data_IF_448035434973
#
_entry.id   IF_448035434973
#
_cell.length_a   1.000
_cell.length_b   1.000
_cell.length_c   1.000
_cell.angle_alpha   90.00
_cell.angle_beta   90.00
_cell.angle_gamma   90.00
#
_symmetry.space_group_name_H-M   'P 1'
#
loop_
_entity.id
_entity.type
_entity.pdbx_description
1 polymer ?
#
# COMPACT_ATOMS: atom_id res chain seq x y z
N UNK A 1 -25.09 36.06 -4.73
CA UNK A 1 -23.58 35.25 -4.59
C UNK A 1 -24.16 34.12 -3.60
N UNK A 2 -23.66 32.83 -3.72
CA UNK A 2 -24.26 32.05 -2.42
C UNK A 2 -23.25 31.41 -0.68
N UNK A 3 -23.46 32.04 0.15
CA UNK A 3 -22.35 32.20 1.15
C UNK A 3 -22.01 31.20 1.38
N UNK A 4 -22.26 29.82 1.19
CA UNK A 4 -22.04 28.83 0.61
C UNK A 4 -21.16 28.90 -0.55
N UNK A 5 -21.04 29.38 -1.33
CA UNK A 5 -19.69 29.46 -2.56
C UNK A 5 -18.71 30.34 -1.72
N UNK A 6 -19.02 31.33 -0.77
CA UNK A 6 -17.78 32.29 -0.13
C UNK A 6 -17.11 30.74 0.37
N UNK A 7 -17.82 30.17 1.41
CA UNK A 7 -16.97 29.58 2.59
C UNK A 7 -16.22 27.94 1.77
N UNK A 8 -17.08 27.28 0.63
CA UNK A 8 -16.41 26.31 -0.02
C UNK A 8 -15.27 26.63 -0.61
N UNK A 9 -15.07 28.01 -1.21
CA UNK A 9 -13.80 28.65 -2.41
C UNK A 9 -12.99 29.47 -1.30
N UNK A 10 -13.17 29.56 0.04
CA UNK A 10 -11.99 30.69 0.67
C UNK A 10 -11.96 29.74 1.72
N UNK A 11 -12.66 28.88 2.53
CA UNK A 11 -12.81 28.81 3.92
C UNK A 11 -12.09 26.82 4.28
N UNK A 12 -12.50 26.59 3.15
CA UNK A 12 -11.77 25.06 3.24
C UNK A 12 -10.35 24.81 2.83
N UNK A 13 -9.87 24.22 4.03
CA UNK A 13 -8.39 24.38 3.70
C UNK A 13 -8.06 22.85 3.34
N UNK A 14 -8.76 21.80 3.92
CA UNK A 14 -8.72 20.39 4.27
C UNK A 14 -9.84 19.99 3.67
N UNK A 15 -9.71 19.26 2.82
CA UNK A 15 -10.85 18.10 2.23
C UNK A 15 -10.37 16.36 1.62
N UNK A 16 -11.59 15.71 2.68
CA UNK A 16 -11.15 14.24 2.29
C UNK A 16 -12.30 13.60 1.63
N UNK A 17 -12.35 13.02 0.07
CA UNK A 17 -13.55 12.85 -0.50
C UNK A 17 -13.08 11.33 -0.40
N UNK A 18 -14.37 10.53 0.02
CA UNK A 18 -14.40 9.22 0.19
C UNK A 18 -15.43 8.63 -0.57
N UNK A 19 -14.71 7.69 -1.36
CA UNK A 19 -15.37 7.05 -2.47
C UNK A 19 -16.48 5.58 -2.05
N UNK A 20 -17.59 5.78 -1.65
CA UNK A 20 -18.68 4.43 -1.65
C UNK A 20 -18.73 3.65 -2.73
N UNK A 21 -18.66 2.38 -2.72
CA UNK A 21 -18.27 1.12 -3.59
C UNK A 21 -19.36 1.01 -5.00
N UNK A 22 -19.97 2.12 -4.84
CA UNK A 22 -20.85 2.31 -6.24
C UNK A 22 -20.76 2.62 -7.97
N UNK A 23 -19.53 2.93 -8.32
CA UNK A 23 -19.21 2.86 -9.71
C UNK A 23 -19.21 1.55 -10.67
N UNK A 24 -20.74 1.95 -10.98
CA UNK A 24 -20.98 1.57 -12.28
C UNK A 24 -21.36 2.45 -13.27
N UNK A 25 -19.89 2.30 -14.27
CA UNK A 25 -20.29 3.78 -15.68
C UNK A 25 -19.29 4.81 -15.52
N UNK A 26 -18.74 5.80 -15.29
CA UNK A 26 -17.88 6.72 -15.47
C UNK A 26 -16.42 5.57 -15.57
N UNK A 27 -15.87 6.54 -16.76
CA UNK A 27 -14.69 6.49 -17.24
C UNK A 27 -13.50 6.94 -16.50
N UNK A 28 -12.86 6.52 -15.97
CA UNK A 28 -11.73 7.17 -14.84
C UNK A 28 -10.83 8.67 -15.73
N UNK A 29 -10.40 8.32 -16.77
CA UNK A 29 -10.14 9.72 -17.49
C UNK A 29 -10.78 10.79 -17.16
N UNK A 30 -12.41 10.45 -17.55
CA UNK A 30 -13.13 12.14 -16.96
C UNK A 30 -12.82 12.49 -15.65
N UNK A 31 -12.48 11.41 -15.03
CA UNK A 31 -12.63 11.69 -13.18
C UNK A 31 -11.39 12.65 -12.95
N UNK A 32 -10.15 12.86 -13.84
CA UNK A 32 -8.88 13.95 -13.54
C UNK A 32 -9.53 15.11 -13.73
N UNK A 33 -10.44 15.26 -15.11
CA UNK A 33 -10.93 16.57 -15.56
C UNK A 33 -11.89 17.03 -14.88
N UNK A 34 -13.12 15.92 -14.36
CA UNK A 34 -14.28 16.64 -14.21
C UNK A 34 -14.31 16.99 -13.06
N UNK A 35 -13.25 16.38 -11.90
CA UNK A 35 -13.23 16.34 -10.28
C UNK A 35 -12.27 16.94 -9.75
N UNK A 36 -11.08 16.11 -10.30
CA UNK A 36 -9.63 16.62 -9.49
C UNK A 36 -9.47 18.48 -10.18
N UNK A 37 -9.53 18.19 -11.37
CA UNK A 37 -9.17 19.72 -12.16
C UNK A 37 -10.22 20.43 -11.24
N UNK A 38 -11.83 20.76 -10.71
CA UNK A 38 -12.41 21.37 -10.66
C UNK A 38 -12.07 21.67 -8.95
N UNK A 39 -11.96 20.66 -8.15
CA UNK A 39 -11.62 21.03 -7.04
C UNK A 39 -10.40 22.04 -6.77
N UNK A 40 -8.96 21.44 -7.26
CA UNK A 40 -8.03 22.21 -7.49
C UNK A 40 -8.38 23.70 -7.63
N UNK A 41 -9.18 23.84 -8.91
CA UNK A 41 -9.56 25.23 -9.12
C UNK A 41 -10.71 26.32 -8.28
N UNK A 42 -11.41 25.34 -7.42
CA UNK A 42 -12.42 25.55 -6.97
C UNK A 42 -11.99 26.21 -5.52
N UNK A 43 -11.54 25.16 -4.93
CA UNK A 43 -11.15 25.79 -3.54
C UNK A 43 -9.49 26.39 -3.51
N UNK A 44 -9.95 27.61 -3.33
CA UNK A 44 -8.25 28.54 -3.36
C UNK A 44 -7.16 28.01 -2.44
N UNK A 45 -7.87 27.77 -1.37
CA UNK A 45 -7.36 28.16 -0.07
C UNK A 45 -6.31 26.58 0.37
N UNK A 46 -7.49 25.52 -0.85
CA UNK A 46 -6.61 24.19 -0.09
C UNK A 46 -5.61 23.74 0.33
N UNK A 47 -4.87 23.53 1.11
CA UNK A 47 -3.65 22.95 1.57
C UNK A 47 -3.69 21.77 1.39
N UNK A 48 -4.82 20.61 2.13
CA UNK A 48 -4.52 18.94 1.78
C UNK A 48 -5.71 18.54 1.13
N UNK A 49 -5.68 17.65 0.23
CA UNK A 49 -6.34 16.84 -0.78
C UNK A 49 -6.10 15.97 0.10
N UNK A 50 -6.99 14.33 0.54
CA UNK A 50 -6.83 13.17 0.57
C UNK A 50 -8.34 12.79 -0.45
N UNK A 51 -8.12 11.40 -1.17
CA UNK A 51 -8.71 11.04 -1.54
C UNK A 51 -8.92 9.25 -1.12
N UNK A 52 -9.92 8.84 -0.49
CA UNK A 52 -9.86 7.58 0.17
C UNK A 52 -10.85 6.62 -0.25
N UNK A 53 -10.96 5.55 -0.52
CA UNK A 53 -12.32 5.12 0.02
C UNK A 53 -12.18 3.78 0.61
N UNK A 54 -13.15 2.39 0.59
CA UNK A 54 -13.16 1.53 1.29
C UNK A 54 -12.72 0.24 0.21
N UNK A 55 -12.06 0.56 -0.78
CA UNK A 55 -11.86 -0.68 -1.81
C UNK A 55 -10.54 -0.08 -2.99
N UNK A 56 -9.57 -0.99 -3.11
CA UNK A 56 -8.40 0.16 -3.72
C UNK A 56 -8.48 0.25 -5.30
N UNK A 57 -9.62 -1.13 -5.67
CA UNK A 57 -9.64 -1.39 -7.08
C UNK A 57 -10.62 -1.11 -7.65
N UNK A 58 -11.40 -0.10 -7.07
CA UNK A 58 -12.46 1.04 -7.72
C UNK A 58 -12.29 1.86 -7.56
N UNK A 59 -11.34 2.87 -7.15
CA UNK A 59 -11.16 4.26 -6.92
C UNK A 59 -10.58 4.53 -8.25
N UNK A 60 -11.55 6.12 -8.70
CA UNK A 60 -11.24 7.01 -9.31
C UNK A 60 -9.23 7.36 -9.60
N UNK A 61 -8.83 6.38 -10.23
CA UNK A 61 -7.49 7.05 -10.69
C UNK A 61 -7.19 7.83 -11.35
N UNK A 62 -6.08 8.38 -10.79
CA UNK A 62 -5.50 9.91 -11.11
C UNK A 62 -4.77 9.30 -12.99
N UNK A 63 -5.02 9.80 -13.69
CA UNK A 63 -4.77 9.83 -14.95
C UNK A 63 -4.41 11.13 -15.69
N UNK A 64 -2.91 11.16 -15.55
CA UNK A 64 -2.16 12.39 -16.01
C UNK A 64 -1.30 12.17 -17.38
N UNK A 65 -0.92 11.45 -17.21
CA UNK A 65 -0.05 10.95 -18.36
C UNK A 65 -0.33 11.15 -20.09
N UNK A 66 -1.49 11.66 -19.97
CA UNK A 66 -2.74 11.95 -21.44
C UNK A 66 -2.77 12.91 -21.25
N UNK A 67 -3.03 14.35 -19.92
CA UNK A 67 -3.00 15.45 -20.36
C UNK A 67 -2.31 16.76 -19.97
N UNK A 68 -2.69 17.59 -20.60
CA UNK A 68 -2.58 18.95 -20.64
C UNK A 68 -1.23 19.22 -19.43
N UNK A 69 0.26 19.90 -19.06
CA UNK A 69 0.39 19.96 -18.08
C UNK A 69 0.05 21.08 -17.02
N UNK A 70 -1.47 22.17 -17.87
CA UNK A 70 -1.82 22.96 -16.62
C UNK A 70 -3.74 21.66 -15.85
N UNK A 71 -3.59 21.06 -16.38
CA UNK A 71 -4.61 19.88 -15.94
C UNK A 71 -4.68 19.90 -14.43
N UNK A 72 -4.04 19.65 -13.70
CA UNK A 72 -3.61 19.64 -12.21
C UNK A 72 -2.68 20.67 -11.33
N UNK A 73 -3.18 21.72 -11.86
CA UNK A 73 -1.50 22.53 -10.81
C UNK A 73 -2.73 23.62 -9.21
N UNK A 74 -1.03 23.11 -8.03
CA UNK A 74 -2.00 24.19 -7.05
C UNK A 74 -1.19 24.86 -6.80
N UNK A 75 -0.83 26.15 -6.17
CA UNK A 75 -0.08 26.64 -5.63
C UNK A 75 -0.29 26.94 -3.85
N UNK A 76 -1.43 26.19 -3.84
CA UNK A 76 -1.47 26.33 -1.74
C UNK A 76 -1.50 24.90 -1.24
N UNK A 77 -1.90 23.76 -2.03
CA UNK A 77 -1.53 22.40 -1.32
C UNK A 77 -0.49 21.78 -1.23
N UNK A 78 0.00 21.59 -0.38
CA UNK A 78 0.71 21.15 0.98
C UNK A 78 1.30 19.56 0.83
N UNK A 79 -0.64 18.94 1.19
CA UNK A 79 -0.76 17.65 1.09
C UNK A 79 -1.28 17.05 0.23
N UNK A 80 -0.91 15.84 -0.13
CA UNK A 80 -2.28 14.89 -1.15
C UNK A 80 -1.62 13.53 -0.94
N UNK A 81 -2.78 13.08 -0.77
CA UNK A 81 -3.16 11.97 -0.80
C UNK A 81 -4.10 11.04 -1.94
N UNK A 82 -3.45 10.37 -2.94
CA UNK A 82 -4.25 10.22 -3.75
C UNK A 82 -3.66 8.72 -4.50
N UNK A 83 -4.48 8.34 -5.44
CA UNK A 83 -4.58 6.84 -6.01
C UNK A 83 -4.21 7.36 -7.28
N UNK A 84 -3.03 6.74 -8.13
CA UNK A 84 -2.70 7.18 -9.38
C UNK A 84 -2.79 5.59 -10.49
N UNK A 85 -3.08 5.91 -11.82
CA UNK A 85 -2.85 4.58 -12.96
C UNK A 85 -1.55 3.89 -12.75
N UNK A 86 -0.60 4.78 -13.40
CA UNK A 86 0.90 4.54 -13.36
C UNK A 86 1.49 5.16 -13.01
N UNK A 87 2.98 4.50 -13.06
CA UNK A 87 3.98 5.85 -12.73
C UNK A 87 4.63 6.19 -13.02
N UNK A 88 4.16 7.21 -14.37
CA UNK A 88 4.38 8.32 -15.27
C UNK A 88 3.61 9.36 -14.77
N UNK A 89 2.04 8.85 -14.13
CA UNK A 89 1.00 9.44 -13.26
C UNK A 89 1.76 10.32 -12.47
N UNK A 90 2.69 9.23 -11.08
CA UNK A 90 3.29 9.69 -10.23
C UNK A 90 4.98 10.94 -10.53
N UNK A 91 4.97 10.56 -11.69
CA UNK A 91 6.32 11.49 -12.17
C UNK A 91 5.86 12.96 -12.66
N UNK A 92 4.28 12.92 -12.83
CA UNK A 92 3.35 14.15 -13.31
C UNK A 92 3.14 15.10 -12.09
N UNK A 93 2.94 13.98 -11.01
CA UNK A 93 2.44 14.88 -9.85
C UNK A 93 3.60 15.55 -9.49
N UNK A 94 4.94 15.15 -9.73
CA UNK A 94 6.37 15.70 -9.02
C UNK A 94 7.04 16.33 -10.24
N UNK A 95 6.50 17.10 -11.41
CA UNK A 95 7.48 17.98 -12.41
C UNK A 95 6.94 19.10 -11.82
N UNK A 96 6.85 19.92 -10.86
CA UNK A 96 6.93 20.94 -10.31
C UNK A 96 5.58 21.64 -10.27
N UNK A 97 4.58 21.44 -10.73
CA UNK A 97 3.22 21.78 -10.68
C UNK A 97 2.71 21.94 -9.85
N UNK A 98 2.55 20.98 -8.81
CA UNK A 98 2.67 21.22 -6.95
C UNK A 98 3.73 22.01 -6.20
N UNK A 99 4.07 23.11 -6.15
CA UNK A 99 5.02 23.72 -6.03
C UNK A 99 5.31 23.62 -4.15
N UNK A 100 3.78 24.05 -3.57
CA UNK A 100 3.68 23.97 -2.61
C UNK A 100 4.16 22.96 -1.62
N UNK A 101 3.95 21.25 -2.34
CA UNK A 101 3.50 20.10 -2.06
C UNK A 101 4.80 19.61 -0.84
N UNK A 102 4.70 19.45 0.19
CA UNK A 102 5.36 18.86 1.01
C UNK A 102 5.66 17.59 1.28
N UNK A 103 3.80 16.62 1.51
CA UNK A 103 3.56 15.71 1.79
C UNK A 103 2.83 15.33 0.56
N UNK A 104 3.28 13.96 0.15
CA UNK A 104 2.89 12.51 -0.93
C UNK A 104 2.90 11.18 -0.25
N UNK A 105 1.22 11.33 -0.34
CA UNK A 105 1.29 9.80 -0.26
C UNK A 105 -0.13 9.50 -2.14
N UNK A 106 1.07 8.40 -2.15
CA UNK A 106 0.79 7.28 -3.57
C UNK A 106 0.29 6.19 -3.51
N UNK A 107 -0.64 5.45 -4.18
CA UNK A 107 -0.74 4.43 -4.44
C UNK A 107 -0.78 4.01 -6.07
N UNK A 108 -0.16 3.28 -6.35
CA UNK A 108 0.18 3.22 -7.89
C UNK A 108 -0.60 1.81 -8.59
N UNK A 109 -1.86 1.91 -9.05
CA UNK A 109 -2.83 0.31 -9.45
C UNK A 109 -1.96 -0.42 -10.55
N UNK A 110 -1.87 0.30 -11.32
CA UNK A 110 -1.33 -0.50 -12.33
C UNK A 110 0.32 -0.90 -11.88
N UNK A 111 0.81 -2.06 -12.49
CA UNK A 111 2.00 -2.52 -12.27
C UNK A 111 2.44 -2.54 -13.61
N UNK A 112 2.31 -1.73 -14.88
CA UNK A 112 2.58 -1.86 -16.16
C UNK A 112 3.15 -0.21 -16.15
N UNK A 113 4.56 -0.37 -16.43
CA UNK A 113 5.67 0.53 -16.35
C UNK A 113 5.52 1.38 -18.20
N UNK A 114 4.51 2.49 -18.19
CA UNK A 114 3.82 2.83 -19.85
C UNK A 114 5.18 3.85 -19.77
N UNK A 115 6.49 3.47 -20.59
CA UNK A 115 7.36 4.25 -20.84
C UNK A 115 6.92 5.01 -22.42
N UNK A 116 6.37 6.30 -21.76
CA UNK A 116 5.94 7.30 -22.50
C UNK A 116 6.60 8.66 -22.96
N UNK A 117 7.35 9.02 -21.80
CA UNK A 117 7.93 9.96 -21.71
C UNK A 117 9.60 9.90 -20.34
N UNK A 118 10.38 10.85 -20.87
CA UNK A 118 11.54 10.88 -20.52
C UNK A 118 11.20 12.00 -19.67
N UNK A 119 11.45 11.72 -18.08
CA UNK A 119 10.76 13.00 -16.92
C UNK A 119 12.81 13.47 -16.43
N UNK A 120 12.67 14.35 -16.70
CA UNK A 120 13.68 15.41 -16.27
C UNK A 120 13.29 15.73 -14.54
N UNK A 121 14.17 14.56 -13.75
CA UNK A 121 14.46 14.73 -12.39
C UNK A 121 14.91 16.04 -11.74
N UNK A 122 15.55 17.16 -12.41
CA UNK A 122 16.26 17.76 -11.92
C UNK A 122 15.23 19.27 -11.25
N UNK A 123 13.80 19.10 -11.14
CA UNK A 123 13.12 19.91 -10.92
C UNK A 123 12.04 19.57 -9.57
N UNK A 124 12.23 17.93 -8.71
CA UNK A 124 11.31 17.39 -8.22
C UNK A 124 10.81 18.61 -7.00
N UNK A 125 9.78 18.34 -6.20
CA UNK A 125 8.80 19.25 -5.44
C UNK A 125 10.24 18.98 -3.57
N UNK A 126 10.62 19.63 -2.95
CA UNK A 126 10.87 19.36 -1.90
C UNK A 126 10.08 18.92 -0.69
N UNK A 127 9.89 17.60 -1.24
CA UNK A 127 8.90 16.82 -0.13
C UNK A 127 9.70 16.51 0.63
N UNK A 128 9.31 16.85 2.18
CA UNK A 128 9.37 16.57 3.49
C UNK A 128 8.85 14.90 3.97
N UNK A 129 7.78 14.27 3.70
CA UNK A 129 7.35 13.24 3.72
C UNK A 129 6.86 12.65 2.25
N UNK A 130 7.16 10.87 2.11
CA UNK A 130 6.68 10.61 0.98
C UNK A 130 6.06 9.54 1.41
N UNK A 131 5.03 9.03 0.76
CA UNK A 131 4.77 7.22 0.87
C UNK A 131 4.13 6.61 -0.40
N UNK A 132 4.99 5.46 -0.55
CA UNK A 132 4.60 5.16 -1.71
C UNK A 132 4.01 3.44 -1.69
N UNK A 133 2.95 3.18 -2.25
CA UNK A 133 2.65 1.57 -2.53
C UNK A 133 2.65 1.48 -3.66
N UNK A 134 3.04 0.55 -4.12
CA UNK A 134 3.36 0.04 -5.91
C UNK A 134 3.54 -1.59 -6.04
N UNK A 135 3.10 -1.94 -6.64
CA UNK A 135 3.42 -3.47 -7.29
C UNK A 135 4.52 -3.31 -8.17
N UNK A 136 5.55 -3.64 -8.46
CA UNK A 136 6.57 -3.46 -9.51
C UNK A 136 7.26 -4.16 -9.81
N UNK A 137 8.19 -4.31 -10.89
CA UNK A 137 8.87 -5.49 -11.48
C UNK A 137 10.11 -4.97 -10.98
N UNK A 138 11.06 -6.02 -10.88
CA UNK A 138 12.56 -5.43 -10.79
C UNK A 138 13.37 -4.19 -11.69
N UNK A 139 12.71 -4.41 -12.69
CA UNK A 139 13.43 -3.42 -13.15
C UNK A 139 13.16 -1.92 -13.25
N UNK A 140 11.57 -2.11 -12.44
CA UNK A 140 11.28 -0.59 -12.33
C UNK A 140 11.54 -0.15 -11.03
N UNK A 141 11.55 -1.23 -9.78
CA UNK A 141 12.79 -0.71 -8.86
C UNK A 141 13.75 0.20 -9.39
N UNK A 142 14.95 -0.99 -9.58
CA UNK A 142 16.14 -0.42 -9.97
C UNK A 142 16.25 0.57 -10.84
N UNK A 143 15.24 0.83 -11.74
CA UNK A 143 15.61 1.59 -12.97
C UNK A 143 15.21 3.04 -12.65
N UNK A 144 13.89 3.15 -11.95
CA UNK A 144 13.04 3.97 -11.64
C UNK A 144 12.43 4.62 -10.18
N UNK A 145 12.72 3.53 -9.46
CA UNK A 145 12.34 3.86 -7.88
C UNK A 145 13.50 4.34 -7.34
N UNK A 146 14.30 3.30 -7.24
CA UNK A 146 15.72 4.15 -6.71
C UNK A 146 16.13 5.02 -7.18
N UNK A 147 16.93 5.26 -8.49
CA UNK A 147 16.86 6.81 -9.32
C UNK A 147 15.95 8.12 -8.48
N UNK A 148 14.54 7.41 -8.51
CA UNK A 148 13.58 9.25 -7.88
C UNK A 148 13.96 9.37 -6.59
N UNK A 149 13.95 8.08 -5.47
CA UNK A 149 14.47 8.18 -4.01
C UNK A 149 15.85 9.07 -4.02
N UNK A 150 16.82 8.46 -4.76
CA UNK A 150 18.11 9.17 -4.76
C UNK A 150 18.30 10.71 -5.21
N UNK A 151 17.19 11.39 -5.19
CA UNK A 151 16.82 12.82 -5.85
C UNK A 151 16.01 13.28 -5.03
N UNK A 152 15.57 12.70 -4.23
CA UNK A 152 14.59 13.31 -2.84
C UNK A 152 15.20 13.12 -1.72
N UNK A 153 16.73 13.68 -1.83
CA UNK A 153 17.36 14.17 -0.55
C UNK A 153 16.70 15.18 0.70
N UNK A 154 15.87 15.88 0.27
CA UNK A 154 15.25 16.32 1.57
C UNK A 154 14.40 15.73 2.25
N UNK A 155 13.56 14.37 2.22
CA UNK A 155 12.70 13.60 2.78
C UNK A 155 13.32 13.48 4.11
N UNK A 156 12.60 13.78 5.28
CA UNK A 156 12.85 13.83 6.64
C UNK A 156 11.65 11.90 7.08
N UNK A 157 10.56 12.18 6.37
CA UNK A 157 9.86 10.89 6.64
C UNK A 157 9.75 10.01 4.96
N UNK A 158 10.23 8.65 5.02
CA UNK A 158 9.52 7.86 4.16
C UNK A 158 8.76 6.38 4.77
N UNK A 159 7.82 6.51 3.64
CA UNK A 159 7.15 5.32 4.02
C UNK A 159 7.09 3.99 2.78
N UNK A 160 7.75 2.96 2.72
CA UNK A 160 7.57 2.12 0.88
C UNK A 160 6.99 0.89 1.34
N UNK A 161 5.51 0.71 0.55
CA UNK A 161 4.58 -0.48 0.54
C UNK A 161 5.16 -0.80 -0.72
N UNK A 162 5.71 -2.01 -0.80
CA UNK A 162 6.56 -2.57 -2.24
C UNK A 162 6.22 -3.84 -2.35
N UNK A 163 6.00 -4.19 -3.40
CA UNK A 163 5.49 -5.58 -3.80
C UNK A 163 5.92 -5.82 -5.46
N UNK A 164 6.62 -6.98 -5.37
CA UNK A 164 7.68 -7.03 -6.27
C UNK A 164 7.36 -8.73 -7.27
N UNK A 165 7.02 -8.87 -8.70
CA UNK A 165 7.16 -10.21 -9.02
C UNK A 165 8.32 -10.46 -9.68
N UNK A 166 8.35 -11.63 -9.63
CA UNK A 166 9.71 -12.71 -10.45
C UNK A 166 10.82 -11.84 -9.90
N UNK A 167 11.01 -11.36 -8.79
CA UNK A 167 12.38 -10.74 -8.56
C UNK A 167 13.82 -11.67 -8.91
N UNK A 168 15.10 -11.49 -9.36
CA UNK A 168 15.91 -12.14 -9.66
C UNK A 168 17.14 -11.83 -8.81
N UNK A 169 16.73 -10.35 -7.48
CA UNK A 169 17.34 -10.50 -6.57
C UNK A 169 16.72 -9.66 -5.49
N UNK A 170 17.19 -10.48 -3.88
CA UNK A 170 16.70 -9.93 -3.07
C UNK A 170 17.30 -8.94 -2.38
N UNK A 171 16.06 -8.09 -2.26
CA UNK A 171 16.35 -6.93 -1.49
C UNK A 171 16.59 -7.18 0.19
N UNK A 172 18.19 -7.13 0.69
CA UNK A 172 18.51 -7.38 1.50
C UNK A 172 18.58 -6.34 3.12
N UNK A 173 18.91 -5.84 3.83
CA UNK A 173 19.35 -5.09 4.47
C UNK A 173 21.06 -4.37 4.13
N UNK A 174 21.75 -4.47 3.57
CA UNK A 174 22.81 -3.89 3.44
C UNK A 174 22.49 -3.13 1.79
N UNK A 175 21.62 -3.69 1.15
CA UNK A 175 21.02 -3.52 0.12
C UNK A 175 20.18 -1.96 0.09
N UNK A 176 18.86 -1.99 1.20
CA UNK A 176 18.50 -1.02 1.53
C UNK A 176 19.35 0.00 1.97
N UNK A 177 20.53 0.01 3.26
CA UNK A 177 21.22 0.77 3.37
C UNK A 177 21.90 1.85 2.21
N UNK A 178 22.91 0.98 1.46
CA UNK A 178 23.51 1.08 0.46
C UNK A 178 22.74 1.93 -0.52
N UNK A 179 21.33 1.56 -0.87
CA UNK A 179 20.59 2.06 -2.11
C UNK A 179 19.09 3.35 -1.21
N UNK A 180 19.58 3.23 -0.60
CA UNK A 180 18.80 4.31 0.04
C UNK A 180 18.66 5.41 0.78
N UNK A 181 19.08 4.48 1.96
CA UNK A 181 19.31 5.42 3.57
C UNK A 181 21.01 6.70 3.40
N UNK A 182 21.16 5.63 2.75
CA UNK A 182 23.18 6.68 2.25
C UNK A 182 22.94 8.03 1.77
N UNK A 183 21.98 8.24 0.89
CA UNK A 183 21.27 9.33 -0.06
C UNK A 183 20.30 10.06 0.48
N UNK A 184 19.81 9.71 1.46
CA UNK A 184 18.81 10.30 2.31
C UNK A 184 19.29 10.91 3.57
N UNK A 185 20.26 12.06 3.75
CA UNK A 185 20.74 12.29 4.80
C UNK A 185 19.95 13.31 5.85
N UNK A 186 18.78 13.45 5.32
CA UNK A 186 17.75 14.38 6.24
C UNK A 186 16.66 12.92 7.01
N UNK A 187 16.43 12.06 6.59
CA UNK A 187 15.71 10.79 6.90
C UNK A 187 15.65 10.64 8.13
N UNK A 188 14.34 10.61 9.33
CA UNK A 188 14.18 10.52 10.36
C UNK A 188 13.25 9.88 10.51
N UNK A 189 12.15 9.03 9.56
CA UNK A 189 11.61 8.17 10.05
C UNK A 189 11.56 7.52 8.21
N UNK A 190 12.04 6.10 8.31
CA UNK A 190 12.00 5.08 7.31
C UNK A 190 11.05 3.64 7.64
N UNK A 191 9.87 3.98 7.48
CA UNK A 191 9.30 2.73 7.16
C UNK A 191 8.75 1.66 6.16
N UNK A 192 9.23 0.24 6.01
CA UNK A 192 9.11 -0.14 4.51
C UNK A 192 8.02 -1.91 4.63
N UNK A 193 7.70 -2.03 3.77
CA UNK A 193 7.65 -3.53 3.84
C UNK A 193 7.31 -4.03 1.94
N UNK A 194 8.25 -4.57 2.45
CA UNK A 194 8.69 -5.15 1.04
C UNK A 194 7.63 -6.94 1.09
N UNK A 195 7.22 -7.19 0.11
CA UNK A 195 6.65 -8.46 -0.23
C UNK A 195 7.14 -8.84 -1.33
N UNK A 196 7.67 -9.54 -1.63
CA UNK A 196 8.88 -10.34 -3.11
C UNK A 196 7.56 -11.98 -3.23
N UNK A 197 7.24 -11.94 -4.60
CA UNK A 197 6.80 -13.26 -4.37
C UNK A 197 7.59 -14.02 -5.55
N UNK A 198 8.09 -15.42 -5.75
CA UNK A 198 8.60 -15.77 -6.63
C UNK A 198 8.12 -16.95 -6.69
N UNK A 199 8.47 -17.92 -7.99
CA UNK A 199 8.03 -19.02 -8.58
C UNK A 199 8.77 -19.86 -8.38
N UNK A 200 8.71 -20.95 -7.94
CA UNK A 200 9.89 -21.98 -7.55
C UNK A 200 11.10 -22.36 -8.37
N UNK A 201 10.83 -22.19 -9.39
CA UNK A 201 11.63 -22.50 -10.27
C UNK A 201 12.89 -21.71 -10.57
N UNK A 202 12.86 -20.26 -9.97
CA UNK A 202 14.20 -19.54 -9.77
C UNK A 202 14.89 -19.27 -8.62
N UNK A 203 16.60 -18.97 -9.58
CA UNK A 203 17.54 -19.57 -8.24
C UNK A 203 18.03 -18.95 -6.80
N UNK A 204 16.87 -18.35 -6.77
CA UNK A 204 17.06 -17.67 -4.96
C UNK A 204 16.25 -18.61 -4.02
N UNK A 205 16.36 -19.68 -4.03
CA UNK A 205 15.22 -21.16 -4.02
C UNK A 205 15.28 -21.12 -2.42
N UNK A 206 15.98 -20.16 -1.49
CA UNK A 206 15.78 -20.84 0.34
C UNK A 206 16.83 -20.14 1.17
N UNK A 207 15.98 -18.89 0.31
CA UNK A 207 15.91 -17.88 1.93
C UNK A 207 15.05 -18.51 3.59
N UNK A 208 15.70 -18.50 4.31
CA UNK A 208 14.70 -18.97 5.30
C UNK A 208 14.54 -17.70 6.13
N UNK A 209 13.73 -17.65 6.99
CA UNK A 209 13.95 -16.59 7.69
C UNK A 209 14.77 -15.64 8.33
N UNK A 210 15.80 -16.92 9.52
CA UNK A 210 17.11 -16.70 9.80
C UNK A 210 18.27 -15.55 8.88
N UNK A 211 18.01 -16.48 7.54
CA UNK A 211 18.92 -15.89 6.73
C UNK A 211 18.16 -14.03 6.18
N UNK A 212 17.35 -14.13 6.22
CA UNK A 212 16.71 -13.09 6.11
C UNK A 212 16.68 -11.82 7.23
N UNK A 213 16.53 -12.57 8.52
CA UNK A 213 16.96 -11.67 9.52
C UNK A 213 18.12 -11.19 9.65
N UNK A 214 19.12 -12.17 9.52
CA UNK A 214 20.77 -12.00 9.08
C UNK A 214 21.33 -10.81 8.74
N UNK A 215 20.38 -10.25 7.45
CA UNK A 215 21.00 -9.75 6.71
C UNK A 215 20.63 -7.98 7.36
N UNK A 216 20.00 -8.38 8.31
CA UNK A 216 19.57 -7.09 8.82
C UNK A 216 20.56 -6.55 10.80
N UNK A 217 21.49 -7.70 11.03
CA UNK A 217 22.04 -7.83 12.03
C UNK A 217 22.88 -6.98 12.84
N UNK A 218 23.55 -6.37 11.77
CA UNK A 218 24.55 -5.03 11.93
C UNK A 218 23.78 -3.71 11.78
N UNK A 219 22.92 -3.42 11.36
CA UNK A 219 22.40 -2.29 11.41
C UNK A 219 21.48 -1.39 11.81
N UNK A 220 20.99 -0.40 11.69
CA UNK A 220 19.82 0.37 12.52
C UNK A 220 18.26 -0.19 12.65
N UNK A 221 18.28 -1.48 11.68
CA UNK A 221 16.70 -2.05 11.62
C UNK A 221 17.23 -4.07 12.06
N UNK A 222 17.69 -3.92 13.16
CA UNK A 222 17.97 -5.18 14.20
C UNK A 222 16.66 -5.49 14.28
N UNK A 223 15.86 -4.68 14.66
CA UNK A 223 14.36 -5.13 15.02
C UNK A 223 13.42 -5.36 13.60
N UNK A 224 13.51 -5.52 12.43
CA UNK A 224 13.00 -5.87 11.16
C UNK A 224 12.68 -7.72 12.02
N UNK A 225 11.08 -7.50 11.51
CA UNK A 225 10.66 -9.36 11.93
C UNK A 225 10.37 -9.58 9.82
N UNK A 226 10.24 -10.79 9.48
CA UNK A 226 9.96 -10.97 8.52
C UNK A 226 9.12 -12.57 8.36
N UNK A 227 8.04 -12.76 7.88
CA UNK A 227 7.43 -13.67 7.39
C UNK A 227 7.70 -14.46 6.22
N UNK A 228 7.54 -15.67 6.06
CA UNK A 228 7.45 -16.06 4.69
C UNK A 228 6.36 -17.11 4.43
N UNK A 229 5.99 -17.08 3.52
CA UNK A 229 4.11 -17.44 3.28
C UNK A 229 4.63 -18.55 1.80
N UNK A 230 3.74 -19.50 1.75
CA UNK A 230 3.31 -19.96 0.30
C UNK A 230 1.91 -19.85 0.03
N UNK A 231 1.40 -19.33 -1.19
CA UNK A 231 0.05 -19.49 -1.58
C UNK A 231 0.07 -20.91 -2.73
N UNK A 232 1.01 -21.29 -3.23
CA UNK A 232 0.57 -22.15 -4.04
C UNK A 232 2.06 -23.36 -3.57
N UNK A 233 1.91 -24.55 -4.41
CA UNK A 233 3.46 -25.23 -3.76
C UNK A 233 4.54 -25.02 -4.63
N UNK A 234 4.20 -23.74 -5.46
CA UNK A 234 5.15 -23.50 -6.43
C UNK A 234 5.39 -21.94 -6.37
N UNK A 235 4.69 -21.21 -4.99
CA UNK A 235 4.86 -19.81 -5.02
C UNK A 235 4.89 -19.47 -3.94
N UNK A 236 6.15 -18.73 -3.44
CA UNK A 236 6.69 -18.41 -2.14
C UNK A 236 6.94 -16.65 -2.21
N UNK A 237 6.63 -16.06 -0.86
CA UNK A 237 6.18 -15.14 -0.75
C UNK A 237 7.08 -14.42 0.28
N UNK A 238 7.75 -13.95 0.60
CA UNK A 238 8.96 -13.11 1.46
C UNK A 238 8.26 -11.61 1.70
N UNK A 239 7.59 -11.11 2.95
CA UNK A 239 7.14 -10.42 3.87
C UNK A 239 8.56 -9.77 4.50
N UNK A 240 8.95 -8.94 4.42
CA UNK A 240 9.47 -8.26 6.29
C UNK A 240 10.16 -6.29 6.18
N UNK A 241 9.51 -5.86 7.16
CA UNK A 241 9.53 -4.93 7.77
C UNK A 241 9.83 -4.62 8.94
N UNK A 242 10.46 -3.18 9.34
CA UNK A 242 10.07 -2.78 10.79
C UNK A 242 9.00 -3.32 11.89
N UNK A 243 8.76 -3.38 12.77
CA UNK A 243 8.17 -4.42 13.35
C UNK A 243 6.70 -4.46 13.28
N UNK A 244 6.33 -4.84 12.08
CA UNK A 244 4.72 -4.68 11.37
C UNK A 244 4.20 -2.89 11.66
N UNK A 245 4.91 -2.24 10.88
CA UNK A 245 4.28 -0.71 11.83
C UNK A 245 3.55 -0.32 10.19
N UNK A 246 3.21 -1.03 9.39
CA UNK A 246 1.87 -0.44 8.51
C UNK A 246 0.31 -1.21 8.66
N UNK A 247 -0.22 0.11 7.91
CA UNK A 247 -1.50 0.03 8.18
C UNK A 247 -2.41 -1.36 7.13
N UNK A 248 -1.61 -1.71 6.24
CA UNK A 248 -2.11 -2.23 5.77
C UNK A 248 -1.29 -3.74 5.20
N UNK A 249 -1.94 -4.79 5.47
CA UNK A 249 -1.28 -6.16 5.30
C UNK A 249 -2.11 -7.00 4.00
N UNK A 250 -1.40 -6.65 2.84
CA UNK A 250 -1.63 -7.39 1.66
C UNK A 250 -1.22 -8.79 1.23
N UNK A 251 -2.58 -9.95 1.18
CA UNK A 251 -2.30 -11.28 0.72
C UNK A 251 -1.39 -12.17 1.36
N UNK A 252 -2.21 -12.74 2.58
CA UNK A 252 -1.72 -13.12 3.72
C UNK A 252 -2.57 -15.05 3.25
N UNK A 253 -1.62 -15.76 4.13
CA UNK A 253 -2.27 -17.09 3.87
C UNK A 253 -2.69 -17.59 5.18
N UNK A 254 -3.54 -18.51 5.56
CA UNK A 254 -4.53 -18.69 6.66
C UNK A 254 -3.24 -19.11 7.88
N UNK A 255 -2.09 -19.49 8.05
CA UNK A 255 -1.11 -19.78 8.60
C UNK A 255 -0.16 -18.71 9.45
N UNK A 256 -1.14 -17.81 9.31
CA UNK A 256 0.19 -16.94 9.87
C UNK A 256 0.16 -16.90 11.24
N UNK A 257 1.69 -16.23 11.68
CA UNK A 257 2.14 -16.66 12.97
C UNK A 257 1.19 -16.38 14.27
N UNK A 258 1.44 -16.40 15.37
CA UNK A 258 0.72 -15.97 16.63
C UNK A 258 1.69 -14.50 17.55
N UNK A 259 1.80 -13.51 15.82
CA UNK A 259 1.92 -12.04 15.74
C UNK A 259 0.89 -11.36 16.28
N UNK A 260 1.27 -10.33 16.96
CA UNK A 260 0.26 -9.16 17.35
C UNK A 260 0.73 -7.95 16.32
N UNK A 261 -0.09 -7.76 15.34
CA UNK A 261 -0.22 -6.46 14.15
C UNK A 261 -1.03 -5.17 14.88
N UNK A 262 -0.60 -4.90 15.90
CA UNK A 262 -1.27 -3.73 16.48
C UNK A 262 -1.47 -2.42 15.29
N UNK A 263 -0.61 -1.93 14.50
CA UNK A 263 -0.85 -1.18 13.51
C UNK A 263 -1.67 -1.68 12.22
N UNK A 264 -1.57 -2.35 11.95
CA UNK A 264 -2.56 -2.91 10.78
C UNK A 264 -4.27 -2.98 10.85
N UNK A 265 -4.65 -1.78 10.03
CA UNK A 265 -5.79 -1.61 9.81
C UNK A 265 -6.67 -2.62 9.07
N UNK A 266 -5.99 -2.89 7.73
CA UNK A 266 -6.62 -3.43 6.77
C UNK A 266 -5.85 -4.71 6.28
N UNK A 267 -6.40 -6.04 5.84
CA UNK A 267 -6.52 -7.20 5.90
C UNK A 267 -6.29 -7.61 4.63
N UNK A 268 -6.20 -8.02 3.93
CA UNK A 268 -6.46 -9.36 2.77
C UNK A 268 -5.56 -10.16 3.16
N UNK A 269 -6.76 -11.43 3.19
CA UNK A 269 -6.45 -12.99 3.31
C UNK A 269 -6.60 -13.27 1.99
N UNK A 270 -6.04 -14.38 0.94
CA UNK A 270 -5.74 -15.44 -0.30
C UNK A 270 -5.48 -16.62 0.04
N UNK A 271 -5.97 -17.77 0.31
CA UNK A 271 -5.53 -18.77 0.65
C UNK A 271 -5.48 -19.73 -0.67
N UNK A 272 -4.81 -20.33 -0.91
CA UNK A 272 -4.98 -21.49 -2.00
C UNK A 272 -5.40 -22.87 -1.50
N UNK A 273 -5.63 -23.03 0.05
CA UNK A 273 -5.60 -24.26 0.96
C UNK A 273 -7.29 -23.61 1.80
N UNK A 274 -7.94 -25.01 2.01
CA UNK A 274 -9.25 -24.24 2.50
C UNK A 274 -9.03 -23.66 4.21
N UNK A 275 -9.64 -22.83 4.20
CA UNK A 275 -9.95 -22.12 5.93
C UNK A 275 -10.38 -22.99 6.97
N UNK A 276 -9.50 -22.98 8.09
CA UNK A 276 -9.82 -23.48 9.25
C UNK A 276 -10.76 -22.94 9.85
N UNK A 277 -11.32 -24.06 10.72
CA UNK A 277 -12.79 -23.38 12.18
C UNK A 277 -11.98 -21.82 13.05
N UNK A 278 -11.12 -22.05 13.38
CA UNK A 278 -10.53 -21.38 14.32
C UNK A 278 -9.76 -19.79 13.53
N UNK A 279 -10.01 -20.01 12.13
CA UNK A 279 -9.49 -18.47 11.11
C UNK A 279 -9.72 -17.27 11.40
N UNK A 280 -11.52 -16.96 12.02
CA UNK A 280 -11.58 -15.31 12.40
C UNK A 280 -11.39 -15.60 13.86
N UNK A 281 -11.18 -16.44 14.84
CA UNK A 281 -10.12 -16.36 16.54
C UNK A 281 -8.80 -16.01 15.98
N UNK A 282 -8.05 -16.54 14.88
CA UNK A 282 -6.77 -15.97 15.00
C UNK A 282 -6.68 -14.87 14.75
N UNK A 283 -7.46 -14.28 13.13
CA UNK A 283 -7.91 -13.04 12.71
C UNK A 283 -7.78 -11.84 14.04
N UNK A 284 -8.89 -12.22 15.03
CA UNK A 284 -9.60 -11.15 16.17
C UNK A 284 -8.37 -11.04 16.94
N UNK A 285 -7.14 -12.14 17.40
CA UNK A 285 -6.49 -12.15 18.48
C UNK A 285 -5.10 -11.26 17.79
N UNK A 286 -4.72 -11.84 16.56
CA UNK A 286 -3.45 -11.07 15.75
C UNK A 286 -3.90 -9.77 15.07
N UNK A 287 -5.06 -9.41 15.17
CA UNK A 287 -5.22 -7.81 14.28
C UNK A 287 -6.18 -7.10 15.45
N UNK A 288 -5.71 -6.32 16.58
CA UNK A 288 -6.52 -6.06 17.44
C UNK A 288 -7.30 -4.73 17.04
N UNK A 289 -6.29 -3.92 15.74
CA UNK A 289 -7.18 -2.56 15.35
C UNK A 289 -7.86 -3.14 13.90
N UNK A 290 -8.19 -4.21 13.82
CA UNK A 290 -8.92 -4.13 12.03
C UNK A 290 -9.72 -3.25 11.66
N UNK A 291 -9.77 -2.51 10.83
CA UNK A 291 -10.90 -2.12 10.38
C UNK A 291 -12.10 -2.69 9.17
N UNK A 292 -10.83 -3.28 8.17
CA UNK A 292 -11.04 -3.79 6.58
C UNK A 292 -10.38 -5.20 6.48
N UNK A 293 -11.37 -6.59 6.55
CA UNK A 293 -10.82 -7.75 6.82
C UNK A 293 -11.44 -7.89 4.89
N UNK A 294 -10.52 -8.17 4.53
CA UNK A 294 -10.76 -9.03 2.84
C UNK A 294 -10.47 -10.42 2.76
N UNK A 295 -11.11 -11.38 2.49
CA UNK A 295 -10.79 -13.03 2.80
C UNK A 295 -11.34 -13.48 1.45
N UNK A 296 -10.46 -14.18 0.50
CA UNK A 296 -10.66 -14.55 -0.36
C UNK A 296 -10.26 -16.20 -0.36
N UNK A 297 -11.76 -16.83 -0.80
CA UNK A 297 -11.56 -18.44 0.06
C UNK A 297 -11.43 -19.36 -1.31
N UNK A 298 -10.67 -19.48 -2.11
CA UNK A 298 -11.02 -20.41 -3.69
C UNK A 298 -11.27 -21.87 -3.24
N UNK A 299 -11.14 -22.27 -2.14
CA UNK A 299 -11.25 -23.73 -1.81
C UNK A 299 -12.26 -24.10 -0.52
N UNK A 300 -13.31 -25.17 -0.86
CA UNK A 300 -14.63 -25.62 0.22
C UNK A 300 -13.43 -26.20 0.97
N UNK A 301 -14.19 -25.91 2.58
CA UNK A 301 -13.60 -27.06 3.87
C UNK A 301 -14.14 -28.31 3.49
N UNK A 302 -13.25 -29.32 3.37
CA UNK A 302 -13.32 -30.59 2.85
C UNK A 302 -14.01 -31.19 3.83
N UNK A 303 -13.76 -30.65 5.27
CA UNK A 303 -14.27 -31.39 6.70
C UNK A 303 -14.74 -30.50 7.24
N UNK A 304 -16.30 -30.95 7.24
CA UNK A 304 -17.38 -30.92 8.72
C UNK A 304 -16.42 -31.87 9.83
N UNK A 305 -15.55 -31.54 10.66
CA UNK A 305 -14.88 -32.72 11.61
C UNK A 305 -16.03 -32.36 12.53
N UNK A 306 -17.33 -33.82 12.41
CA UNK A 306 -18.23 -33.75 13.23
C UNK A 306 -17.96 -34.70 14.34
N UNK A 307 -16.40 -34.69 14.69
CA UNK A 307 -15.62 -35.12 15.72
C UNK A 307 -15.89 -34.39 17.18
N UNK A 308 -17.20 -34.26 17.33
CA UNK A 308 -17.81 -33.17 18.43
C UNK A 308 -17.16 -34.50 19.93
N UNK A 309 -16.17 -34.82 20.11
CA UNK A 309 -15.69 -35.44 21.54
C UNK A 309 -16.63 -34.66 22.09
N UNK A 310 -17.41 -35.05 22.86
CA UNK A 310 -17.95 -34.16 23.99
C UNK A 310 -17.01 -33.17 25.07
N UNK A 311 -16.12 -33.04 24.83
CA UNK A 311 -15.43 -32.33 26.22
C UNK A 311 -15.12 -30.98 25.64
N UNK A 312 -15.50 -30.47 24.64
CA UNK A 312 -14.69 -29.14 24.01
C UNK A 312 -16.16 -28.06 23.45
N UNK A 313 -17.25 -28.23 24.96
CA UNK A 313 -18.84 -27.79 24.21
C UNK A 313 -18.32 -26.17 24.79
N UNK A 314 -16.78 -25.40 25.41
CA UNK A 314 -16.59 -24.26 25.97
C UNK A 314 -15.85 -23.65 24.56
N UNK A 315 -15.79 -24.08 23.54
CA UNK A 315 -14.87 -23.41 22.65
C UNK A 315 -15.89 -23.40 21.12
N UNK A 316 -17.14 -23.81 21.35
CA UNK A 316 -17.72 -23.60 20.37
C UNK A 316 -19.06 -22.60 20.15
N UNK A 317 -18.73 -21.69 21.42
CA UNK A 317 -19.99 -20.03 22.42
C UNK A 317 -18.85 -18.92 22.29
N UNK A 318 -17.96 -19.04 21.90
CA UNK A 318 -17.16 -17.72 22.46
C UNK A 318 -17.27 -16.64 20.57
N UNK A 319 -18.62 -15.47 20.88
CA UNK A 319 -18.68 -14.84 20.00
C UNK A 319 -16.99 -14.08 19.72
N UNK A 320 -16.59 -14.22 18.01
CA UNK A 320 -15.80 -13.45 18.25
C UNK A 320 -15.66 -12.34 17.38
N UNK A 321 -15.11 -11.36 18.27
CA UNK A 321 -15.42 -9.77 18.54
C UNK A 321 -14.30 -9.22 17.46
N UNK A 322 -14.66 -8.14 16.61
CA UNK A 322 -14.22 -7.43 15.99
C UNK A 322 -14.15 -6.09 16.57
N UNK A 323 -13.76 -5.36 17.56
CA UNK A 323 -14.12 -4.04 17.86
C UNK A 323 -14.01 -3.19 17.31
N UNK A 324 -13.24 -3.00 15.85
CA UNK A 324 -13.43 -1.96 15.08
C UNK A 324 -13.45 -2.23 13.82
N UNK A 325 -14.01 -3.41 13.65
CA UNK A 325 -14.37 -4.06 11.72
C UNK A 325 -15.73 -3.21 11.12
N UNK A 326 -14.88 -1.95 10.19
CA UNK A 326 -16.17 -1.44 9.71
C UNK A 326 -16.76 -2.06 7.93
N UNK A 327 -16.06 -3.11 7.73
CA UNK A 327 -15.57 -3.41 6.28
C UNK A 327 -15.45 -5.09 6.30
N UNK A 328 -16.65 -5.66 5.39
CA UNK A 328 -16.17 -6.86 6.02
C UNK A 328 -16.00 -7.61 3.98
N UNK A 329 -15.10 -8.49 3.47
CA UNK A 329 -15.28 -8.35 2.08
C UNK A 329 -14.96 -9.96 1.74
N UNK A 330 -15.91 -10.93 1.79
CA UNK A 330 -16.05 -12.43 2.08
C UNK A 330 -15.97 -13.07 0.09
N UNK A 331 -15.21 -13.28 -0.37
CA UNK A 331 -14.86 -13.70 -2.12
C UNK A 331 -15.06 -14.85 -2.02
N UNK A 332 -15.90 -15.41 -2.68
CA UNK A 332 -15.40 -17.28 -3.02
C UNK A 332 -15.68 -18.23 -1.82
N UNK A 333 -16.64 -16.90 -0.84
CA UNK A 333 -16.18 -18.00 1.10
C UNK A 333 -17.15 -18.90 0.84
N UNK A 334 -17.13 -19.96 0.66
CA UNK A 334 -17.56 -21.42 0.55
C UNK A 334 -17.73 -21.92 2.26
#
# INVERSE_FOLDING_TARGET
KSPFRHIFRQQITDLILVFENNFNGISWKHYTTDVYKYILRFFKNLKHLSITGLVPEYFPSLVLCNLSLTTFHSSTLHKLSIHVMFYDDLLVLLDGRLKQLNTLNVVIINAEYNSRNVYNMNNLPDLKCFYLQYNCDSNTYYNHILPLLRHMSNIEQLNLLLTFGNQTTFINGKHIYDEIIVHMSRLRIFNFCFCTYMQLYQSIEHLSKDDILETFSNNIYQQVDCMIRYRDPDIKYHVFSLPFMFDYLPFIDNKFSNIIFNHVIKLEVDDGIPFEHEFFMRISLCFPSLKLLRVLNLKRQTSISNNISSSDNQLHSTIIEFPYLTSLNLLFAH
#
